data_IF_606770881449
#
_entry.id   IF_606770881449
#
_cell.length_a   1.000
_cell.length_b   1.000
_cell.length_c   1.000
_cell.angle_alpha   90.00
_cell.angle_beta   90.00
_cell.angle_gamma   90.00
#
_symmetry.space_group_name_H-M   'P 1'
#
loop_
_entity.id
_entity.type
_entity.pdbx_description
1 polymer ?
#
# COMPACT_ATOMS: atom_id res chain seq x y z
N UNK A 1 25.32 -26.79 42.12
CA UNK A 1 24.40 -28.02 42.07
C UNK A 1 24.36 -27.63 40.40
N UNK A 2 24.47 -28.54 39.29
CA UNK A 2 24.54 -28.45 38.17
C UNK A 2 22.99 -28.88 37.83
N UNK A 3 22.28 -28.92 37.05
CA UNK A 3 21.15 -29.24 36.30
C UNK A 3 21.24 -27.79 34.76
N UNK A 4 21.93 -28.67 33.54
CA UNK A 4 21.52 -29.02 32.34
C UNK A 4 20.09 -29.20 31.62
N UNK A 5 19.39 -28.26 30.90
CA UNK A 5 18.42 -28.45 30.36
C UNK A 5 18.71 -28.51 29.02
N UNK A 6 18.49 -29.76 28.23
CA UNK A 6 18.53 -30.15 26.54
C UNK A 6 17.72 -29.76 26.17
N UNK A 7 17.98 -28.60 25.08
CA UNK A 7 17.25 -28.24 23.82
C UNK A 7 17.24 -29.62 23.12
N UNK A 8 15.64 -30.43 22.70
CA UNK A 8 15.65 -31.27 21.75
C UNK A 8 15.37 -30.79 20.28
N UNK A 9 16.20 -31.42 19.51
CA UNK A 9 16.48 -30.63 17.88
C UNK A 9 15.45 -32.18 17.73
N UNK A 10 13.97 -31.50 16.57
CA UNK A 10 13.12 -32.21 15.81
C UNK A 10 13.68 -31.92 14.28
N UNK A 11 14.07 -33.18 14.25
CA UNK A 11 14.35 -33.76 12.53
C UNK A 11 13.49 -33.13 11.45
N UNK A 12 13.83 -32.56 10.72
CA UNK A 12 13.40 -32.43 9.43
C UNK A 12 13.21 -34.05 8.51
N UNK A 13 11.68 -33.99 8.49
CA UNK A 13 11.10 -34.94 7.16
C UNK A 13 10.83 -34.44 5.79
N UNK A 14 12.00 -35.28 5.45
CA UNK A 14 12.04 -35.14 3.68
C UNK A 14 11.04 -35.64 3.08
N UNK A 15 10.09 -34.79 2.31
CA UNK A 15 9.26 -36.16 1.43
C UNK A 15 9.51 -35.73 -0.16
N UNK A 16 10.38 -36.90 -0.29
CA UNK A 16 10.28 -36.96 -1.73
C UNK A 16 9.41 -37.07 -2.69
N UNK A 17 8.74 -36.69 -3.67
CA UNK A 17 7.81 -36.46 -4.71
C UNK A 17 8.78 -37.42 -5.88
N UNK A 18 8.27 -38.68 -6.08
CA UNK A 18 8.07 -39.37 -7.20
C UNK A 18 7.60 -39.05 -8.58
N UNK A 19 8.25 -38.79 -9.73
CA UNK A 19 7.55 -38.15 -10.76
C UNK A 19 6.91 -39.18 -11.93
N UNK A 20 6.09 -40.00 -11.81
CA UNK A 20 5.69 -40.74 -12.41
C UNK A 20 5.06 -40.40 -13.93
N UNK A 21 6.26 -40.79 -15.04
CA UNK A 21 6.42 -40.20 -16.15
C UNK A 21 4.96 -41.06 -17.18
N UNK A 22 3.77 -41.23 -17.25
CA UNK A 22 3.01 -41.63 -18.38
C UNK A 22 2.86 -41.08 -19.56
N UNK A 23 3.70 -42.13 -20.20
CA UNK A 23 3.66 -41.68 -22.21
C UNK A 23 2.35 -42.18 -22.79
N UNK A 24 1.94 -41.69 -23.57
CA UNK A 24 0.51 -41.91 -24.14
C UNK A 24 1.26 -42.07 -25.45
N UNK A 25 0.88 -43.42 -26.39
CA UNK A 25 0.82 -43.68 -27.22
C UNK A 25 0.11 -43.02 -28.78
N UNK A 26 0.55 -42.17 -29.06
CA UNK A 26 -0.38 -42.29 -30.36
C UNK A 26 -0.38 -42.89 -31.55
N UNK A 27 -2.07 -43.26 -31.44
CA UNK A 27 -2.66 -44.07 -32.78
C UNK A 27 -2.73 -43.28 -34.03
N UNK A 28 -2.16 -43.32 -34.56
CA UNK A 28 -3.36 -42.49 -36.48
C UNK A 28 -3.93 -43.56 -36.70
N UNK A 29 -5.22 -43.40 -36.88
CA UNK A 29 -6.19 -44.13 -37.85
C UNK A 29 -6.57 -43.29 -39.23
N UNK A 30 -6.28 -43.74 -40.15
CA UNK A 30 -6.56 -43.57 -41.80
C UNK A 30 -8.03 -44.00 -42.13
N UNK A 31 -8.82 -43.71 -42.52
CA UNK A 31 -9.81 -43.67 -43.02
C UNK A 31 -10.07 -42.89 -44.19
N UNK A 32 -10.60 -43.88 -45.61
CA UNK A 32 -10.29 -42.98 -46.63
C UNK A 32 -11.98 -42.59 -47.14
N UNK A 33 -11.57 -42.05 -48.53
CA UNK A 33 -12.84 -41.21 -48.96
C UNK A 33 -13.41 -41.91 -49.23
N UNK A 34 -15.12 -41.27 -49.11
CA UNK A 34 -16.09 -41.66 -50.67
C UNK A 34 -17.18 -40.45 -50.40
N UNK A 35 -16.43 -40.11 -51.82
CA UNK A 35 -17.16 -38.58 -52.99
C UNK A 35 -18.32 -39.05 -53.10
N UNK A 36 -19.61 -38.20 -52.72
CA UNK A 36 -20.47 -37.98 -53.21
C UNK A 36 -21.30 -36.78 -53.68
N UNK A 37 -21.46 -36.15 -54.59
CA UNK A 37 -21.61 -34.53 -55.44
C UNK A 37 -23.25 -34.77 -55.05
N UNK A 38 -23.74 -33.53 -55.78
CA UNK A 38 -25.05 -32.65 -54.96
C UNK A 38 -26.27 -32.36 -55.32
N UNK A 39 -26.94 -32.34 -54.07
CA UNK A 39 -28.30 -31.87 -54.08
C UNK A 39 -28.57 -30.46 -53.32
N UNK A 40 -28.78 -29.50 -54.48
CA UNK A 40 -29.58 -27.97 -54.05
C UNK A 40 -30.19 -27.75 -53.34
N UNK A 41 -30.55 -27.04 -52.70
CA UNK A 41 -31.15 -26.03 -52.31
C UNK A 41 -31.97 -25.78 -50.95
N UNK A 42 -31.74 -25.69 -49.83
CA UNK A 42 -32.76 -24.59 -49.26
C UNK A 42 -32.10 -23.38 -48.78
N UNK A 43 -32.14 -22.25 -48.78
CA UNK A 43 -32.21 -20.94 -48.45
C UNK A 43 -32.78 -20.98 -47.14
N UNK A 44 -32.27 -21.09 -45.77
CA UNK A 44 -32.59 -20.76 -44.55
C UNK A 44 -31.18 -19.76 -43.96
N UNK A 45 -31.18 -18.33 -44.28
CA UNK A 45 -30.14 -17.77 -43.48
C UNK A 45 -30.82 -17.44 -41.82
N UNK A 46 -29.85 -18.14 -41.62
CA UNK A 46 -29.77 -18.37 -39.49
C UNK A 46 -29.13 -17.30 -39.48
N UNK A 47 -30.13 -16.34 -39.27
CA UNK A 47 -29.76 -14.62 -38.62
C UNK A 47 -29.32 -14.94 -37.46
N UNK A 48 -27.75 -14.97 -37.79
CA UNK A 48 -26.54 -14.69 -36.13
C UNK A 48 -27.23 -13.64 -35.53
N UNK A 49 -28.28 -13.72 -34.20
CA UNK A 49 -29.42 -12.92 -33.37
C UNK A 49 -27.17 -12.56 -32.63
N UNK A 50 -27.12 -11.15 -32.76
CA UNK A 50 -25.79 -11.08 -32.31
C UNK A 50 -26.41 -11.11 -30.63
N UNK A 51 -25.62 -11.02 -29.92
CA UNK A 51 -25.65 -11.25 -28.64
C UNK A 51 -26.29 -9.82 -27.84
N UNK A 52 -27.60 -10.42 -27.65
CA UNK A 52 -28.74 -8.94 -26.82
C UNK A 52 -27.82 -8.12 -26.33
N UNK A 53 -26.72 -7.10 -26.83
CA UNK A 53 -26.41 -6.06 -25.78
C UNK A 53 -27.92 -5.28 -24.99
N UNK A 54 -27.80 -6.02 -23.74
CA UNK A 54 -28.49 -4.87 -22.35
C UNK A 54 -28.19 -3.33 -22.61
N UNK A 55 -28.99 -2.89 -23.15
CA UNK A 55 -29.35 -1.37 -22.82
C UNK A 55 -30.40 -1.38 -21.69
N UNK A 56 -29.78 -1.48 -21.03
CA UNK A 56 -30.42 -1.46 -19.12
C UNK A 56 -29.78 -0.24 -18.51
N UNK A 57 -30.14 0.80 -18.34
CA UNK A 57 -29.71 1.64 -17.81
C UNK A 57 -29.08 1.56 -16.71
N UNK A 58 -27.38 1.65 -16.58
CA UNK A 58 -26.58 1.49 -15.97
C UNK A 58 -26.07 3.00 -15.11
N UNK A 59 -25.53 2.89 -14.01
CA UNK A 59 -24.85 3.66 -12.80
C UNK A 59 -23.44 3.51 -13.41
N UNK A 60 -22.37 4.54 -13.33
CA UNK A 60 -21.10 4.52 -12.38
C UNK A 60 -21.03 4.31 -10.91
N UNK A 61 -20.04 3.45 -10.69
CA UNK A 61 -19.82 3.03 -9.03
C UNK A 61 -18.22 3.46 -9.82
N UNK A 62 -18.22 4.84 -8.58
CA UNK A 62 -17.56 5.54 -7.89
C UNK A 62 -16.64 4.81 -7.30
N UNK A 63 -15.57 4.24 -7.65
CA UNK A 63 -13.93 4.31 -6.44
C UNK A 63 -12.83 5.27 -5.63
N UNK A 64 -13.35 5.03 -4.32
CA UNK A 64 -12.99 5.60 -3.69
C UNK A 64 -11.83 5.20 -2.94
N UNK A 65 -10.11 5.60 -2.58
CA UNK A 65 -9.57 5.22 -1.44
C UNK A 65 -9.38 6.05 -0.09
N UNK A 66 -9.50 5.95 1.07
CA UNK A 66 -8.94 6.73 1.95
C UNK A 66 -7.35 6.52 2.67
N UNK A 67 -6.55 7.27 2.48
CA UNK A 67 -4.45 6.85 2.19
C UNK A 67 -4.76 6.68 4.39
N UNK A 68 -5.59 7.00 4.76
CA UNK A 68 -5.53 7.14 6.10
C UNK A 68 -6.11 5.86 6.99
N UNK A 69 -6.87 5.05 6.29
CA UNK A 69 -7.24 4.03 7.00
C UNK A 69 -7.48 2.93 6.08
N UNK A 70 -6.99 2.75 4.78
CA UNK A 70 -6.67 1.83 4.02
C UNK A 70 -8.29 1.59 3.11
N UNK A 71 -9.30 2.28 4.01
CA UNK A 71 -10.78 1.55 3.06
C UNK A 71 -10.95 2.08 1.86
N UNK A 72 -11.26 0.92 1.03
CA UNK A 72 -11.74 1.32 -0.27
C UNK A 72 -13.25 1.72 -0.22
N UNK A 73 -14.07 2.80 -0.73
CA UNK A 73 -15.44 3.02 -0.29
C UNK A 73 -15.77 3.27 -2.23
N UNK A 74 -17.27 2.94 -2.36
CA UNK A 74 -17.62 2.65 -3.60
C UNK A 74 -19.28 3.57 -3.30
N UNK A 75 -19.65 4.49 -4.94
CA UNK A 75 -20.85 5.32 -4.20
C UNK A 75 -21.37 5.24 -6.17
N UNK A 76 -22.31 5.66 -6.21
CA UNK A 76 -22.87 5.84 -7.09
C UNK A 76 -23.09 7.38 -7.48
N UNK A 77 -23.05 7.86 -6.21
CA UNK A 77 -23.28 9.41 -6.26
C UNK A 77 -22.20 10.20 -6.33
N UNK A 78 -22.24 10.75 -7.19
CA UNK A 78 -21.38 12.10 -7.85
C UNK A 78 -20.96 13.03 -6.76
N UNK A 79 -22.30 13.89 -5.69
CA UNK A 79 -21.70 14.34 -4.76
C UNK A 79 -21.37 14.04 -3.58
N UNK A 80 -21.28 12.25 -3.11
CA UNK A 80 -20.43 12.05 -1.84
C UNK A 80 -19.45 11.65 -2.67
N UNK A 81 -18.59 11.53 -3.90
CA UNK A 81 -17.57 11.26 -4.53
C UNK A 81 -16.77 12.58 -4.11
N UNK A 82 -17.58 13.74 -4.50
CA UNK A 82 -16.72 14.99 -4.38
C UNK A 82 -16.65 15.52 -3.53
N UNK A 83 -17.45 14.82 -2.59
CA UNK A 83 -17.39 15.33 -0.62
C UNK A 83 -16.03 14.94 -0.35
N UNK A 84 -15.93 13.49 -0.62
CA UNK A 84 -14.55 12.69 -0.52
C UNK A 84 -13.98 12.59 -0.60
N UNK A 85 -13.01 13.87 -2.18
CA UNK A 85 -12.18 14.19 -2.67
C UNK A 85 -11.79 15.69 -2.01
N UNK A 86 -12.51 16.09 -1.33
CA UNK A 86 -12.74 17.26 -0.69
C UNK A 86 -12.14 17.05 0.83
N UNK A 87 -12.18 16.08 1.23
CA UNK A 87 -12.27 15.44 2.62
C UNK A 87 -10.48 14.60 2.15
N UNK A 88 -9.72 14.37 1.17
CA UNK A 88 -8.67 14.00 0.94
C UNK A 88 -8.22 12.51 0.58
N UNK A 89 -9.64 12.27 0.23
CA UNK A 89 -9.42 10.66 -0.60
C UNK A 89 -9.03 10.89 -2.11
N UNK A 90 -9.02 9.24 -2.01
CA UNK A 90 -8.44 9.57 -3.96
C UNK A 90 -9.33 9.44 -4.46
N UNK A 91 -9.62 9.88 -5.50
CA UNK A 91 -10.67 9.28 -6.58
C UNK A 91 -10.03 8.37 -8.10
N UNK A 92 -10.22 6.95 -7.79
CA UNK A 92 -9.49 6.11 -8.55
C UNK A 92 -9.99 5.83 -9.80
N UNK A 93 -11.33 6.21 -9.97
CA UNK A 93 -12.05 5.85 -11.41
C UNK A 93 -13.58 5.33 -11.16
N UNK A 94 -13.73 5.15 -12.15
CA UNK A 94 -15.34 3.79 -12.69
C UNK A 94 -14.49 2.92 -12.39
N UNK A 95 -14.75 2.07 -10.95
CA UNK A 95 -14.49 0.87 -10.58
C UNK A 95 -15.40 -0.67 -11.52
N UNK A 96 -16.76 -0.27 -11.63
CA UNK A 96 -17.72 -1.17 -13.03
C UNK A 96 -18.96 -0.30 -12.82
N UNK A 97 -20.02 -0.72 -13.63
CA UNK A 97 -20.93 -0.01 -13.96
C UNK A 97 -22.13 -1.26 -13.03
N UNK A 98 -22.92 -0.85 -12.32
CA UNK A 98 -24.29 -0.98 -11.77
C UNK A 98 -25.32 -0.93 -12.27
N UNK A 99 -26.67 -2.16 -12.70
CA UNK A 99 -27.55 -1.67 -13.45
C UNK A 99 -28.27 -0.43 -12.43
N UNK A 100 -29.14 0.33 -12.69
CA UNK A 100 -30.20 0.94 -11.89
C UNK A 100 -31.02 0.17 -11.07
N UNK A 101 -31.66 -0.51 -11.88
CA UNK A 101 -32.20 -1.52 -10.93
C UNK A 101 -32.19 -3.30 -11.22
N UNK A 102 -32.18 -3.73 -10.12
CA UNK A 102 -32.50 -5.22 -10.34
C UNK A 102 -33.23 -6.33 -9.76
N UNK A 103 -33.36 -7.35 -9.06
CA UNK A 103 -33.55 -7.85 -8.48
C UNK A 103 -32.97 -8.47 -7.01
N UNK A 104 -31.46 -7.87 -7.46
CA UNK A 104 -30.15 -8.12 -6.22
C UNK A 104 -29.90 -6.82 -5.71
N UNK A 105 -30.30 -6.08 -4.87
CA UNK A 105 -29.96 -5.38 -3.97
C UNK A 105 -28.63 -5.75 -3.41
N UNK A 106 -27.68 -4.25 -3.71
CA UNK A 106 -26.45 -4.56 -2.60
C UNK A 106 -26.82 -3.64 -1.59
N UNK A 107 -26.60 -4.10 -0.47
CA UNK A 107 -27.03 -3.50 1.37
C UNK A 107 -25.52 -2.78 1.51
N UNK A 108 -25.58 -1.08 1.58
CA UNK A 108 -24.70 -0.86 2.14
C UNK A 108 -24.79 -0.66 3.86
N UNK A 109 -23.26 -0.93 4.27
CA UNK A 109 -23.39 -0.64 6.01
C UNK A 109 -21.75 -0.28 6.58
N UNK A 110 -22.39 0.39 8.11
CA UNK A 110 -20.90 1.32 8.16
C UNK A 110 -20.88 0.64 9.76
N UNK A 111 -19.53 0.33 10.04
CA UNK A 111 -19.23 -0.06 11.73
C UNK A 111 -18.81 1.14 12.31
N UNK A 112 -18.74 2.65 11.73
CA UNK A 112 -17.56 3.72 12.30
C UNK A 112 -16.95 3.86 11.57
N UNK A 113 -16.25 3.37 11.38
CA UNK A 113 -14.67 3.13 10.93
C UNK A 113 -14.39 2.39 9.21
N UNK A 114 -15.37 1.81 8.80
CA UNK A 114 -14.89 1.33 7.44
C UNK A 114 -16.61 0.89 6.67
N UNK A 115 -16.71 0.93 5.35
CA UNK A 115 -17.87 0.22 4.81
C UNK A 115 -18.00 -1.10 4.61
N UNK A 116 -18.93 -1.74 4.40
CA UNK A 116 -19.50 -3.13 4.08
C UNK A 116 -20.48 -3.41 3.18
N UNK A 117 -20.63 -3.60 2.02
CA UNK A 117 -21.49 -4.15 1.06
C UNK A 117 -21.60 -5.60 0.45
N UNK A 118 -22.75 -5.82 0.32
CA UNK A 118 -23.10 -7.24 0.53
C UNK A 118 -24.51 -7.67 -0.52
N UNK A 119 -24.89 -8.86 -1.14
CA UNK A 119 -26.49 -9.00 -1.46
C UNK A 119 -26.87 -9.75 -0.48
N UNK A 120 -26.16 -10.38 0.34
CA UNK A 120 -26.74 -11.23 1.35
C UNK A 120 -27.63 -10.52 2.50
N UNK A 121 -28.34 -10.96 2.18
CA UNK A 121 -29.86 -10.35 3.67
C UNK A 121 -29.21 -10.68 5.08
N UNK A 122 -28.63 -11.60 4.95
CA UNK A 122 -28.71 -12.77 5.86
C UNK A 122 -26.89 -11.93 6.60
N UNK A 123 -26.33 -11.77 5.91
CA UNK A 123 -24.94 -10.69 6.25
C UNK A 123 -25.25 -9.70 6.66
N UNK A 124 -26.16 -8.91 5.92
CA UNK A 124 -26.58 -7.49 6.41
C UNK A 124 -27.24 -7.70 8.09
N UNK A 125 -28.03 -8.75 8.21
CA UNK A 125 -28.71 -8.10 9.47
C UNK A 125 -27.84 -8.85 10.62
N UNK A 126 -27.01 -9.77 10.17
CA UNK A 126 -26.12 -10.27 11.08
C UNK A 126 -25.32 -8.90 11.29
N UNK A 127 -24.65 -8.25 10.47
CA UNK A 127 -24.34 -7.05 10.98
C UNK A 127 -24.79 -6.16 11.79
N UNK A 128 -25.82 -5.79 11.34
CA UNK A 128 -27.05 -5.08 12.08
C UNK A 128 -26.98 -5.24 13.74
N UNK A 129 -26.83 -6.67 13.84
CA UNK A 129 -26.91 -7.18 14.92
C UNK A 129 -25.63 -6.68 15.91
N UNK A 130 -24.66 -6.68 15.02
CA UNK A 130 -23.37 -6.71 15.56
C UNK A 130 -23.29 -5.22 16.05
N UNK A 131 -24.26 -4.03 15.50
CA UNK A 131 -24.25 -3.11 15.84
C UNK A 131 -23.49 -1.87 14.62
N UNK A 132 -23.54 -2.34 13.10
CA UNK A 132 -23.29 -2.13 12.22
C UNK A 132 -24.91 -1.23 11.95
N UNK A 133 -24.21 0.37 11.27
CA UNK A 133 -25.31 1.10 10.75
C UNK A 133 -25.69 0.47 9.04
N UNK A 134 -26.85 0.16 9.19
CA UNK A 134 -27.42 0.33 7.97
C UNK A 134 -27.76 1.43 7.17
N UNK A 135 -27.44 1.66 6.00
CA UNK A 135 -26.95 2.40 5.29
C UNK A 135 -27.70 2.49 3.86
N UNK A 136 -28.62 1.80 3.59
CA UNK A 136 -29.85 0.98 2.67
C UNK A 136 -29.17 0.39 1.52
N UNK A 137 -29.41 0.63 0.55
CA UNK A 137 -29.43 0.13 -0.80
C UNK A 137 -28.24 0.91 -1.34
N UNK A 138 -27.14 0.55 -1.56
CA UNK A 138 -26.05 1.28 -1.96
C UNK A 138 -26.57 1.38 -3.51
N UNK A 139 -26.34 0.33 -4.49
CA UNK A 139 -26.83 -0.06 -5.60
C UNK A 139 -27.38 -1.23 -6.24
N UNK A 140 -27.35 -2.16 -7.24
CA UNK A 140 -27.80 -3.33 -7.83
C UNK A 140 -26.68 -4.24 -8.14
N UNK A 141 -26.88 -5.59 -8.16
CA UNK A 141 -26.09 -6.41 -8.87
C UNK A 141 -26.65 -6.45 -10.36
N UNK A 142 -26.24 -7.07 -11.02
CA UNK A 142 -26.59 -7.71 -12.39
C UNK A 142 -26.85 -9.04 -12.32
N UNK A 143 -28.21 -9.09 -12.40
CA UNK A 143 -29.11 -10.47 -11.98
C UNK A 143 -29.26 -11.48 -13.29
N UNK A 144 -29.43 -10.92 -14.42
CA UNK A 144 -30.15 -11.85 -15.23
C UNK A 144 -28.51 -11.95 -16.52
N UNK A 145 -27.24 -11.45 -16.44
CA UNK A 145 -26.13 -12.15 -17.54
C UNK A 145 -25.16 -11.71 -16.27
N UNK A 146 -24.59 -12.71 -15.93
CA UNK A 146 -23.39 -13.20 -14.92
C UNK A 146 -22.68 -13.06 -15.30
N UNK A 147 -21.89 -12.80 -15.95
CA UNK A 147 -20.72 -12.42 -17.03
C UNK A 147 -19.85 -11.92 -16.68
N UNK A 148 -19.80 -10.94 -15.71
CA UNK A 148 -18.67 -9.87 -14.99
C UNK A 148 -18.96 -9.62 -13.30
N UNK A 149 -17.85 -11.03 -12.85
CA UNK A 149 -17.72 -10.44 -11.32
C UNK A 149 -17.06 -9.80 -10.84
N UNK A 150 -17.64 -9.13 -9.55
CA UNK A 150 -16.68 -8.54 -8.47
C UNK A 150 -16.33 -9.59 -7.77
N UNK A 151 -14.95 -9.65 -7.47
CA UNK A 151 -14.33 -10.13 -6.52
C UNK A 151 -14.10 -9.58 -4.75
N UNK A 152 -14.43 -10.14 -3.84
CA UNK A 152 -14.42 -9.70 -2.80
C UNK A 152 -12.86 -10.30 -2.16
N UNK A 153 -12.48 -9.35 -1.67
CA UNK A 153 -10.90 -9.64 -0.82
C UNK A 153 -11.14 -8.76 0.71
N UNK A 154 -10.86 -9.63 1.56
CA UNK A 154 -10.81 -8.79 3.31
C UNK A 154 -9.02 -8.73 3.79
N UNK A 155 -8.95 -7.52 3.86
CA UNK A 155 -7.51 -7.38 4.67
C UNK A 155 -7.63 -7.99 6.15
N UNK A 156 -6.89 -9.34 6.65
CA UNK A 156 -6.99 -9.37 7.83
C UNK A 156 -5.76 -9.12 9.02
N UNK A 157 -4.99 -8.37 8.03
CA UNK A 157 -4.10 -7.63 8.74
C UNK A 157 -4.44 -6.43 9.57
N UNK A 158 -5.06 -6.58 10.47
CA UNK A 158 -5.39 -5.43 11.04
C UNK A 158 -4.02 -4.82 11.83
N UNK A 159 -3.60 -3.55 11.52
CA UNK A 159 -2.77 -2.81 12.37
C UNK A 159 -3.14 -2.85 13.75
N UNK A 160 -3.10 -3.83 15.01
CA UNK A 160 -3.48 -3.78 16.18
C UNK A 160 -2.82 -1.91 16.84
N UNK A 161 -1.85 -1.65 16.24
CA UNK A 161 -1.25 -0.53 16.63
C UNK A 161 -1.40 0.99 15.83
N UNK A 162 -2.25 1.83 15.96
CA UNK A 162 -2.63 3.35 15.95
C UNK A 162 -1.91 3.85 15.07
N UNK A 163 -0.47 3.22 14.32
CA UNK A 163 -0.30 4.03 12.74
C UNK A 163 -0.92 4.15 11.48
N UNK A 164 -1.30 3.19 10.97
CA UNK A 164 -2.63 2.61 10.31
C UNK A 164 -3.73 1.65 10.48
N UNK A 165 -4.72 2.84 10.89
CA UNK A 165 -6.19 2.31 11.03
C UNK A 165 -6.72 1.08 9.72
N UNK A 166 -5.78 0.38 9.32
CA UNK A 166 -6.19 -0.83 8.66
C UNK A 166 -6.97 -1.89 9.05
N UNK A 167 -8.59 -1.21 9.61
CA UNK A 167 -8.84 -2.18 10.33
C UNK A 167 -10.41 -2.86 9.42
N UNK A 168 -9.11 -4.04 9.30
CA UNK A 168 -9.98 -4.87 8.61
C UNK A 168 -11.04 -4.30 7.39
N UNK A 169 -10.56 -3.94 6.26
CA UNK A 169 -10.96 -3.22 5.08
C UNK A 169 -11.79 -4.41 4.33
N UNK A 170 -12.33 -3.96 3.58
CA UNK A 170 -13.37 -4.83 2.43
C UNK A 170 -12.35 -4.27 1.09
N UNK A 171 -12.00 -5.00 -0.07
CA UNK A 171 -11.88 -4.48 -1.27
C UNK A 171 -12.44 -4.93 -2.58
N UNK A 172 -13.53 -4.74 -3.44
CA UNK A 172 -13.99 -5.35 -4.53
C UNK A 172 -13.70 -4.84 -5.75
N UNK A 173 -13.44 -5.54 -6.59
CA UNK A 173 -12.43 -5.70 -8.03
C UNK A 173 -13.08 -6.48 -8.99
N UNK A 174 -13.37 -5.97 -10.03
CA UNK A 174 -13.37 -7.03 -11.57
C UNK A 174 -11.92 -7.59 -11.66
N UNK A 175 -10.82 -6.81 -11.51
CA UNK A 175 -9.99 -7.21 -12.14
C UNK A 175 -9.15 -8.48 -10.83
N UNK A 176 -9.39 -9.89 -12.16
CA UNK A 176 -8.61 -10.60 -11.27
C UNK A 176 -7.08 -10.97 -10.94
N UNK A 177 -6.47 -10.08 -11.72
CA UNK A 177 -5.27 -9.55 -11.19
C UNK A 177 -4.90 -8.78 -9.98
N UNK A 178 -5.97 -8.19 -10.00
CA UNK A 178 -5.85 -7.28 -8.39
C UNK A 178 -6.28 -8.15 -7.53
N UNK A 179 -7.06 -9.06 -7.61
CA UNK A 179 -7.51 -9.98 -6.58
C UNK A 179 -6.73 -10.88 -6.73
N UNK A 180 -5.85 -11.43 -7.38
CA UNK A 180 -4.55 -12.26 -7.12
C UNK A 180 -3.51 -11.75 -6.70
N UNK A 181 -3.04 -10.62 -6.50
CA UNK A 181 -2.15 -9.86 -6.25
C UNK A 181 -2.02 -9.44 -4.68
N UNK A 182 -3.67 -8.90 -4.22
CA UNK A 182 -3.94 -8.99 -2.79
C UNK A 182 -4.07 -10.50 -2.08
N UNK A 183 -4.41 -11.41 -2.69
CA UNK A 183 -4.43 -12.63 -1.69
C UNK A 183 -2.59 -12.95 -1.71
N UNK A 184 -1.77 -12.95 -2.70
CA UNK A 184 -1.05 -13.20 -2.74
C UNK A 184 -0.21 -12.12 -1.34
N UNK A 185 -0.65 -10.91 -1.44
CA UNK A 185 -0.20 -10.34 0.01
C UNK A 185 -0.31 -10.34 1.46
N UNK A 186 -1.69 -11.72 1.44
CA UNK A 186 -1.84 -12.07 2.45
C UNK A 186 -3.06 -11.42 2.54
N UNK A 187 -3.93 -11.29 1.89
CA UNK A 187 -5.41 -10.97 2.06
C UNK A 187 -6.43 -12.31 1.45
N UNK A 188 -7.45 -12.37 2.52
CA UNK A 188 -8.33 -12.98 2.21
C UNK A 188 -9.34 -12.94 1.34
N UNK A 189 -9.47 -14.38 0.06
CA UNK A 189 -10.02 -14.17 -1.12
C UNK A 189 -11.39 -14.75 -0.16
N UNK A 190 -12.65 -13.93 -0.99
CA UNK A 190 -13.42 -14.41 -0.02
C UNK A 190 -14.71 -14.49 -1.52
N UNK A 191 -14.23 -14.77 -2.75
CA UNK A 191 -15.05 -15.41 -3.57
C UNK A 191 -15.42 -14.47 -4.35
N UNK A 192 -16.44 -14.18 -5.34
CA UNK A 192 -17.51 -13.46 -5.99
C UNK A 192 -18.97 -12.95 -5.20
N UNK A 193 -18.55 -11.31 -5.19
CA UNK A 193 -19.31 -10.65 -4.48
C UNK A 193 -21.16 -10.22 -5.14
N UNK A 194 -20.73 -10.35 -5.67
CA UNK A 194 -21.85 -9.46 -7.34
C UNK A 194 -21.16 -9.40 -8.71
N UNK A 195 -22.71 -9.13 -9.27
CA UNK A 195 -21.78 -9.20 -10.64
C UNK A 195 -22.10 -7.68 -11.44
N UNK A 196 -21.38 -6.83 -12.41
CA UNK A 196 -21.76 -5.28 -13.01
C UNK A 196 -22.33 -5.67 -13.46
N UNK A 197 -22.97 -4.55 -14.55
CA UNK A 197 -23.89 -4.26 -16.13
C UNK A 197 -22.77 -3.75 -17.11
N UNK A 198 -21.56 -3.37 -16.61
CA UNK A 198 -20.74 -2.89 -17.47
C UNK A 198 -19.10 -3.20 -16.70
N UNK A 199 -17.96 -2.64 -18.03
CA UNK A 199 -16.49 -2.34 -17.44
C UNK A 199 -16.67 -0.87 -17.18
N UNK A 200 -15.86 -0.70 -16.33
CA UNK A 200 -15.36 0.26 -15.78
C UNK A 200 -14.21 0.65 -16.15
N UNK A 201 -13.76 1.84 -15.84
CA UNK A 201 -12.93 2.79 -16.30
C UNK A 201 -12.20 3.04 -14.90
N UNK A 202 -10.87 2.42 -14.49
CA UNK A 202 -10.21 3.30 -13.61
C UNK A 202 -9.17 3.68 -13.82
N UNK A 203 -9.04 5.31 -13.04
CA UNK A 203 -7.66 5.76 -13.52
C UNK A 203 -6.63 5.00 -13.66
N UNK A 204 -5.84 5.33 -14.17
CA UNK A 204 -4.93 4.75 -14.52
C UNK A 204 -4.12 5.00 -13.01
N UNK A 205 -3.42 4.09 -12.29
CA UNK A 205 -2.60 4.33 -10.91
C UNK A 205 -1.38 5.54 -11.05
N UNK A 206 -1.84 6.32 -11.35
CA UNK A 206 -1.28 7.39 -11.43
C UNK A 206 0.39 8.13 -10.14
N UNK A 207 -0.13 6.68 -9.37
CA UNK A 207 1.34 6.56 -8.53
C UNK A 207 2.21 5.82 -9.42
N UNK A 208 3.19 6.45 -9.70
CA UNK A 208 4.50 5.60 -10.23
C UNK A 208 5.00 4.55 -9.34
N UNK A 209 4.72 3.48 -9.81
CA UNK A 209 5.96 2.46 -8.78
C UNK A 209 7.02 2.91 -8.15
N UNK A 210 7.63 2.56 -7.43
CA UNK A 210 8.37 3.05 -6.56
C UNK A 210 9.72 3.16 -7.68
N UNK A 211 10.09 2.04 -8.35
CA UNK A 211 10.72 2.00 -9.17
C UNK A 211 11.19 2.85 -10.44
N UNK A 212 10.09 3.26 -10.45
CA UNK A 212 9.84 4.60 -11.79
C UNK A 212 9.86 5.77 -10.95
N UNK A 213 9.59 5.79 -9.47
CA UNK A 213 9.87 7.35 -8.61
C UNK A 213 11.60 6.90 -8.69
N UNK A 214 12.07 6.03 -8.25
CA UNK A 214 13.59 5.64 -7.74
C UNK A 214 14.51 6.14 -9.21
N UNK A 215 13.86 6.00 -10.20
CA UNK A 215 14.38 6.26 -11.85
C UNK A 215 14.58 7.33 -12.01
N UNK A 216 13.74 8.40 -11.03
CA UNK A 216 13.91 9.80 -11.38
C UNK A 216 14.97 10.84 -10.60
N UNK A 217 14.64 9.94 -9.41
CA UNK A 217 16.26 10.68 -8.86
C UNK A 217 17.53 10.86 -8.91
N UNK A 218 17.99 11.59 -8.18
CA UNK A 218 19.46 11.68 -9.01
C UNK A 218 20.58 11.20 -7.73
N UNK A 219 19.93 9.52 -7.59
CA UNK A 219 20.44 8.95 -6.65
C UNK A 219 21.37 7.94 -6.69
N UNK A 220 22.48 8.21 -5.49
CA UNK A 220 23.40 7.51 -5.94
C UNK A 220 23.49 6.48 -4.10
N UNK A 221 23.82 4.91 -4.96
CA UNK A 221 23.51 4.53 -3.85
C UNK A 221 24.89 3.97 -3.32
N UNK A 222 25.14 4.43 -1.94
CA UNK A 222 26.27 4.15 -1.28
C UNK A 222 26.22 3.31 0.18
N UNK A 223 25.85 2.41 0.53
CA UNK A 223 25.16 1.42 1.24
C UNK A 223 26.61 1.16 1.90
N UNK A 224 26.50 1.29 3.40
CA UNK A 224 27.61 0.98 4.06
C UNK A 224 26.55 0.03 5.54
N UNK A 225 27.57 -1.18 5.58
CA UNK A 225 27.15 -1.85 6.14
C UNK A 225 27.83 -1.27 7.94
N UNK A 226 28.02 -0.79 8.05
CA UNK A 226 29.26 -0.11 8.95
C UNK A 226 27.96 0.99 10.10
N UNK A 227 26.86 1.45 8.80
CA UNK A 227 26.19 2.28 9.55
C UNK A 227 24.54 1.76 9.65
N UNK A 228 24.54 0.23 9.26
CA UNK A 228 23.26 -0.59 9.23
C UNK A 228 23.24 -1.53 10.21
N UNK A 229 22.00 -1.11 10.90
CA UNK A 229 21.53 -2.16 11.75
C UNK A 229 20.45 -2.87 11.67
N UNK A 230 19.96 -3.28 12.43
CA UNK A 230 18.99 -4.82 12.31
C UNK A 230 18.00 -4.58 11.45
N UNK A 231 17.69 -5.28 10.69
CA UNK A 231 16.41 -5.33 9.50
C UNK A 231 15.24 -5.35 10.39
N UNK A 232 14.23 -4.35 9.73
CA UNK A 232 12.91 -3.87 10.60
C UNK A 232 12.12 -3.82 9.04
N UNK A 233 11.98 -4.46 8.23
CA UNK A 233 10.89 -4.28 7.09
C UNK A 233 9.89 -3.09 7.18
N UNK A 234 8.51 -3.31 5.96
CA UNK A 234 7.42 -2.53 6.24
C UNK A 234 6.76 -2.61 7.48
N UNK A 235 6.73 -3.70 8.23
CA UNK A 235 6.02 -3.94 9.76
C UNK A 235 6.36 -2.52 10.16
N UNK A 236 7.50 -2.10 11.00
CA UNK A 236 7.76 -1.51 11.21
C UNK A 236 7.97 0.02 10.96
N UNK A 237 8.14 0.56 9.39
CA UNK A 237 7.58 1.89 9.10
C UNK A 237 6.60 2.73 9.36
N UNK A 238 6.61 3.82 9.95
CA UNK A 238 5.60 4.34 10.59
C UNK A 238 5.37 6.00 10.47
N UNK A 239 7.55 6.73 10.00
CA UNK A 239 7.59 7.13 9.87
C UNK A 239 8.72 8.29 9.20
N UNK A 240 8.75 9.49 8.61
CA UNK A 240 9.94 9.90 8.10
C UNK A 240 10.26 11.11 9.22
N UNK A 241 11.62 11.19 9.39
CA UNK A 241 12.26 12.50 10.29
C UNK A 241 13.22 13.23 9.35
N UNK A 242 13.05 14.61 9.51
CA UNK A 242 13.65 14.96 8.72
C UNK A 242 14.76 15.52 9.23
N UNK A 243 15.78 16.01 8.78
CA UNK A 243 16.99 16.58 9.65
C UNK A 243 17.81 17.60 8.81
N UNK A 244 18.78 18.19 9.27
CA UNK A 244 19.81 18.91 8.85
C UNK A 244 20.91 18.55 9.01
N UNK A 245 22.37 18.53 8.56
CA UNK A 245 23.44 18.29 8.91
C UNK A 245 24.03 19.11 9.22
N UNK A 246 23.48 20.10 9.63
CA UNK A 246 24.33 21.22 10.36
C UNK A 246 25.88 21.80 9.98
N UNK A 247 25.71 21.34 8.73
CA UNK A 247 27.14 22.05 7.90
C UNK A 247 26.41 22.20 6.05
N UNK A 248 28.00 21.83 5.43
CA UNK A 248 27.85 22.24 4.04
C UNK A 248 28.43 21.43 3.39
N UNK A 249 28.61 20.74 2.00
CA UNK A 249 28.94 20.16 1.07
C UNK A 249 28.49 18.96 0.65
N UNK A 250 28.88 18.05 -0.12
CA UNK A 250 28.62 16.88 -0.91
C UNK A 250 27.47 16.46 0.16
N UNK A 251 26.89 15.64 -0.24
CA UNK A 251 26.19 14.35 0.62
C UNK A 251 27.17 13.09 0.78
N UNK A 252 27.88 12.68 -0.15
CA UNK A 252 28.41 11.92 -0.12
C UNK A 252 29.69 12.19 0.94
N UNK A 253 30.29 13.10 1.57
CA UNK A 253 30.98 13.72 2.32
C UNK A 253 30.49 13.69 3.84
N UNK A 254 29.25 13.79 3.79
CA UNK A 254 28.29 13.44 5.52
C UNK A 254 28.75 12.11 5.60
N UNK A 255 28.28 11.29 4.21
CA UNK A 255 28.07 9.96 4.72
C UNK A 255 30.12 8.98 4.99
N UNK A 256 30.62 9.94 4.40
CA UNK A 256 32.35 9.67 5.15
C UNK A 256 32.35 10.46 6.28
N UNK A 257 32.02 11.34 7.32
CA UNK A 257 31.97 11.84 8.05
C UNK A 257 31.54 10.93 8.91
N UNK A 258 30.41 10.55 8.97
CA UNK A 258 29.62 9.14 9.99
C UNK A 258 30.65 8.10 10.02
N UNK A 259 31.48 7.41 8.89
CA UNK A 259 32.25 6.50 8.96
C UNK A 259 33.46 6.96 9.77
N UNK A 260 33.91 7.95 9.38
CA UNK A 260 35.40 8.31 9.63
C UNK A 260 35.36 8.85 11.57
N UNK A 261 34.50 9.01 12.05
CA UNK A 261 33.57 9.84 13.25
C UNK A 261 33.63 8.08 14.01
N UNK A 262 33.09 7.18 13.17
CA UNK A 262 32.69 6.11 14.75
C UNK A 262 31.56 5.99 15.24
N UNK A 263 31.16 7.36 15.50
CA UNK A 263 29.54 7.36 16.14
C UNK A 263 28.54 6.57 16.03
N UNK A 264 28.32 5.77 15.06
CA UNK A 264 27.67 4.88 14.62
C UNK A 264 26.24 5.00 14.94
N UNK A 265 26.31 5.99 13.71
CA UNK A 265 24.71 7.30 13.90
C UNK A 265 24.71 7.64 12.21
N UNK A 266 23.89 7.62 11.85
CA UNK A 266 23.40 8.12 9.96
C UNK A 266 22.17 7.75 10.39
N UNK A 267 21.53 8.54 8.60
CA UNK A 267 20.83 8.99 8.21
C UNK A 267 20.43 7.96 7.40
N UNK A 268 19.20 7.52 6.32
CA UNK A 268 18.80 6.41 5.41
C UNK A 268 19.70 7.48 4.16
N UNK A 269 18.95 8.75 4.27
CA UNK A 269 19.49 9.35 2.78
C UNK A 269 19.96 10.79 3.29
N UNK A 270 20.97 11.39 2.64
CA UNK A 270 21.31 12.51 2.96
C UNK A 270 21.07 12.69 1.18
N UNK A 271 20.28 14.39 1.02
CA UNK A 271 19.96 15.68 0.53
C UNK A 271 20.98 16.66 0.33
N UNK A 272 21.48 17.18 -0.86
CA UNK A 272 22.36 17.62 -0.95
C UNK A 272 21.55 18.90 -1.71
N UNK A 273 22.34 20.19 -1.55
CA UNK A 273 21.53 21.69 -2.07
C UNK A 273 21.58 21.67 -3.73
N UNK A 274 22.24 21.06 -4.86
CA UNK A 274 21.85 20.47 -5.99
C UNK A 274 20.66 19.87 -6.02
N UNK A 275 20.15 18.98 -5.10
CA UNK A 275 19.19 17.78 -5.43
C UNK A 275 19.89 16.88 -5.37
N UNK A 276 21.21 16.47 -5.56
CA UNK A 276 21.97 14.71 -5.53
C UNK A 276 21.74 14.17 -4.03
N UNK A 277 21.47 13.06 -4.23
CA UNK A 277 21.14 12.20 -3.17
C UNK A 277 21.72 10.89 -2.57
N UNK A 278 21.96 10.93 -1.53
CA UNK A 278 23.57 9.47 -1.27
C UNK A 278 22.29 8.62 -0.51
N UNK A 279 21.88 7.42 -0.94
CA UNK A 279 21.36 6.50 -0.08
C UNK A 279 22.55 5.42 0.54
N UNK A 280 22.84 5.49 2.21
CA UNK A 280 23.84 4.90 3.22
C UNK A 280 23.32 3.69 3.26
N UNK A 281 21.95 3.80 3.91
CA UNK A 281 21.23 2.56 4.74
C UNK A 281 19.81 2.23 3.78
N UNK A 282 20.33 1.09 3.65
CA UNK A 282 18.85 -0.01 3.00
C UNK A 282 17.92 0.65 3.33
N UNK A 283 16.66 0.86 3.26
CA UNK A 283 15.07 1.00 3.83
C UNK A 283 14.90 0.22 4.93
N UNK A 284 14.68 -1.73 4.32
CA UNK A 284 14.22 -2.44 5.16
C UNK A 284 15.32 -2.38 6.35
N UNK A 285 16.13 -1.89 7.09
CA UNK A 285 17.33 -1.86 8.02
C UNK A 285 16.84 -0.49 8.84
N UNK A 286 17.54 -0.42 10.24
CA UNK A 286 17.43 0.33 10.90
C UNK A 286 19.03 1.13 11.01
N UNK A 287 18.70 2.43 10.39
CA UNK A 287 19.58 3.58 10.99
C UNK A 287 19.32 4.67 12.48
N UNK A 288 20.23 4.49 12.93
CA UNK A 288 20.60 5.95 14.22
C UNK A 288 20.90 7.31 14.08
N UNK A 289 19.44 7.61 13.74
CA UNK A 289 19.70 9.22 13.78
C UNK A 289 18.76 10.08 14.57
N UNK A 290 17.56 9.72 14.84
CA UNK A 290 16.52 10.18 15.91
C UNK A 290 17.06 9.90 17.16
N UNK A 291 18.01 9.42 17.87
CA UNK A 291 18.77 8.88 18.92
C UNK A 291 17.50 9.21 19.40
N UNK A 292 17.90 9.45 20.85
CA UNK A 292 16.90 9.48 22.72
C UNK A 292 15.63 10.29 22.32
N UNK A 293 14.23 10.07 22.31
CA UNK A 293 12.91 11.28 22.34
C UNK A 293 13.38 11.28 24.11
N UNK A 294 12.20 12.59 23.99
CA UNK A 294 11.84 12.73 25.08
C UNK A 294 10.77 11.54 26.08
N UNK A 295 11.22 11.43 27.43
CA UNK A 295 10.29 10.35 28.26
C UNK A 295 9.01 10.61 27.65
N UNK A 296 8.12 9.08 27.17
CA UNK A 296 6.97 8.81 27.13
C UNK A 296 6.92 8.68 25.49
N UNK A 297 7.64 9.15 24.92
CA UNK A 297 7.72 9.78 23.48
C UNK A 297 7.44 8.64 22.73
N UNK A 298 7.69 6.90 23.21
CA UNK A 298 7.76 5.77 22.44
C UNK A 298 6.32 5.47 22.12
N UNK A 299 5.39 5.97 23.46
CA UNK A 299 3.94 5.53 23.80
C UNK A 299 3.11 6.82 23.18
N UNK A 300 3.47 7.91 23.40
CA UNK A 300 3.01 9.30 22.33
C UNK A 300 2.92 9.13 21.21
N UNK A 301 4.24 8.93 20.59
CA UNK A 301 4.03 8.53 18.99
C UNK A 301 3.49 6.69 18.36
N UNK A 302 3.00 5.85 19.59
CA UNK A 302 3.12 4.98 18.85
C UNK A 302 4.55 4.21 18.49
N UNK A 303 5.28 4.31 18.74
CA UNK A 303 6.60 3.42 18.18
C UNK A 303 7.00 2.70 19.37
N UNK A 304 7.63 1.41 18.71
CA UNK A 304 7.95 0.09 19.00
C UNK A 304 9.61 0.13 19.02
N UNK A 305 10.23 0.00 20.49
CA UNK A 305 11.74 -0.97 19.82
C UNK A 305 11.72 -2.28 20.40
N UNK A 306 13.01 -2.20 19.38
CA UNK A 306 13.59 -4.11 20.22
C UNK A 306 13.55 -4.21 21.07
N UNK A 307 13.45 -5.41 22.12
CA UNK A 307 13.59 -5.89 23.46
C UNK A 307 14.67 -5.93 23.19
N UNK A 308 16.02 -5.35 23.79
CA UNK A 308 16.87 -5.93 23.99
C UNK A 308 17.37 -6.51 25.14
N UNK A 309 16.41 -5.84 26.32
CA UNK A 309 16.78 -6.44 28.00
C UNK A 309 15.47 -6.96 28.31
N UNK A 310 14.63 -7.00 27.56
CA UNK A 310 12.91 -6.29 28.47
C UNK A 310 12.37 -5.34 28.93
N UNK A 311 13.40 -4.54 28.78
CA UNK A 311 13.23 -2.85 29.11
C UNK A 311 12.29 -1.99 28.31
N UNK A 312 10.95 -1.91 27.94
CA UNK A 312 9.81 -1.83 27.58
C UNK A 312 10.15 0.18 27.13
N UNK A 313 10.58 0.69 27.68
CA UNK A 313 10.67 2.37 27.51
C UNK A 313 12.00 2.64 27.54
N UNK A 314 12.96 2.88 26.96
CA UNK A 314 14.28 3.75 26.36
C UNK A 314 14.22 5.03 25.97
N UNK A 315 13.16 5.62 25.27
CA UNK A 315 12.69 6.31 24.28
C UNK A 315 13.35 6.58 22.81
N UNK A 316 13.76 5.29 22.50
CA UNK A 316 14.71 4.95 21.25
C UNK A 316 14.40 4.43 20.11
N UNK A 317 12.56 4.32 20.01
CA UNK A 317 11.99 3.38 19.51
C UNK A 317 11.99 4.36 17.76
N UNK A 318 11.67 5.75 18.04
CA UNK A 318 12.07 6.37 16.51
C UNK A 318 13.19 5.76 15.63
N UNK A 319 13.94 5.02 15.90
CA UNK A 319 14.91 4.66 15.01
C UNK A 319 14.68 3.19 14.37
N UNK A 320 13.69 2.42 14.95
CA UNK A 320 13.23 1.41 14.35
C UNK A 320 12.02 1.19 13.76
N UNK A 321 11.33 2.89 13.57
CA UNK A 321 9.71 2.78 13.35
C UNK A 321 9.68 4.16 11.82
N UNK A 322 11.16 4.37 11.36
CA UNK A 322 11.24 5.31 10.65
C UNK A 322 12.39 5.44 9.82
N UNK A 323 12.42 6.15 8.75
CA UNK A 323 13.50 6.49 7.37
C UNK A 323 13.65 7.96 8.16
N UNK A 324 15.18 8.13 8.29
CA UNK A 324 16.23 9.24 8.09
C UNK A 324 16.33 10.13 6.86
N UNK A 325 15.96 11.18 6.96
CA UNK A 325 16.70 12.22 6.18
C UNK A 325 17.48 13.28 6.04
N UNK A 326 18.73 13.52 5.83
CA UNK A 326 19.47 14.67 5.97
C UNK A 326 19.45 15.59 5.20
N UNK A 327 18.92 16.82 5.63
CA UNK A 327 19.82 17.77 3.86
C UNK A 327 20.65 18.58 4.64
N UNK A 328 21.37 19.11 3.44
CA UNK A 328 22.57 19.89 3.92
C UNK A 328 22.13 20.86 4.16
N UNK A 329 22.27 21.54 4.79
CA UNK A 329 21.85 23.04 5.74
C UNK A 329 22.29 22.97 6.59
N UNK A 330 22.96 24.75 7.10
CA UNK A 330 22.87 24.84 8.83
C UNK A 330 22.23 26.35 8.89
N UNK A 331 21.73 26.23 10.06
CA UNK A 331 21.03 27.08 10.37
C UNK A 331 21.34 28.55 10.49
N UNK A 332 20.62 29.30 9.98
CA UNK A 332 20.94 30.71 9.62
C UNK A 332 21.77 30.76 8.29
N UNK A 333 21.30 29.72 7.17
CA UNK A 333 21.84 29.99 5.67
C UNK A 333 20.40 30.79 4.88
N UNK A 334 18.92 30.41 5.56
CA UNK A 334 18.13 31.33 5.52
C UNK A 334 16.88 30.45 4.16
N UNK A 335 17.60 29.63 3.59
CA UNK A 335 16.38 29.22 2.46
C UNK A 335 17.41 27.64 2.40
N UNK A 336 16.18 26.71 2.00
CA UNK A 336 16.53 25.65 1.44
C UNK A 336 16.47 25.41 -0.48
N UNK A 337 17.19 25.51 -0.72
CA UNK A 337 17.36 25.34 -2.61
C UNK A 337 15.89 24.84 -3.39
N UNK A 338 15.35 24.97 -4.23
CA UNK A 338 14.52 24.46 -5.20
C UNK A 338 14.67 22.94 -5.31
N UNK A 339 16.03 23.29 -5.83
CA UNK A 339 16.58 21.84 -5.97
C UNK A 339 16.57 20.63 -5.51
N UNK A 340 16.71 21.03 -3.67
CA UNK A 340 16.53 20.37 -2.81
C UNK A 340 15.63 19.93 -2.18
N UNK A 341 15.11 20.69 -2.34
CA UNK A 341 13.31 20.68 -1.89
C UNK A 341 12.60 19.85 -2.91
N UNK A 342 12.45 20.08 -3.99
CA UNK A 342 12.00 18.98 -4.97
C UNK A 342 12.84 17.61 -5.39
N UNK A 343 13.93 17.88 -4.64
CA UNK A 343 14.54 16.33 -4.42
C UNK A 343 13.68 15.43 -3.75
N UNK A 344 13.63 16.19 -1.89
CA UNK A 344 12.84 16.09 -0.61
C UNK A 344 11.42 15.06 -1.40
N UNK A 345 10.94 16.07 -1.96
CA UNK A 345 9.27 15.47 -2.65
C UNK A 345 9.36 14.73 -3.27
N UNK A 346 10.27 14.04 -4.50
CA UNK A 346 10.27 13.14 -4.79
C UNK A 346 10.87 11.67 -4.41
N UNK A 347 11.75 12.25 -3.14
CA UNK A 347 12.46 11.18 -2.23
C UNK A 347 11.24 10.88 -1.51
N UNK A 348 10.69 11.15 -0.74
CA UNK A 348 9.35 10.78 0.15
C UNK A 348 8.54 10.02 -1.06
N UNK A 349 8.05 10.97 -2.23
CA UNK A 349 7.49 10.09 -3.13
C UNK A 349 7.47 8.63 -3.43
N UNK A 350 8.81 8.48 -3.38
CA UNK A 350 9.68 7.59 -3.59
C UNK A 350 9.81 6.32 -2.57
N UNK A 351 9.76 6.98 -1.18
CA UNK A 351 9.90 5.95 -0.06
C UNK A 351 8.09 5.33 0.51
N UNK A 352 7.27 6.26 -0.32
CA UNK A 352 5.89 6.29 0.06
C UNK A 352 5.38 4.78 -0.93
N UNK A 353 5.88 4.96 -2.10
CA UNK A 353 5.67 4.07 -3.09
C UNK A 353 6.41 2.78 -2.71
N UNK A 354 7.46 2.66 -2.15
CA UNK A 354 8.35 1.64 -1.51
C UNK A 354 7.10 0.84 -0.86
N UNK A 355 6.71 1.45 0.26
CA UNK A 355 6.00 1.14 1.39
C UNK A 355 4.92 0.66 1.05
N UNK A 356 3.69 1.80 0.32
CA UNK A 356 2.82 1.33 -0.06
C UNK A 356 1.72 2.19 0.88
N UNK A 357 2.16 2.98 1.43
CA UNK A 357 1.69 3.57 2.17
C UNK A 357 2.43 5.18 2.46
N UNK A 358 1.55 5.99 3.40
CA UNK A 358 2.38 7.11 3.18
C UNK A 358 3.23 7.06 5.04
N UNK A 359 4.29 7.27 5.17
CA UNK A 359 4.41 7.62 6.54
C UNK A 359 4.10 8.66 7.28
N UNK A 360 4.38 8.96 8.24
CA UNK A 360 4.20 10.32 8.93
C UNK A 360 5.27 10.85 9.07
N UNK A 361 5.19 12.66 8.48
CA UNK A 361 6.34 13.25 8.87
C UNK A 361 6.40 13.93 9.82
N UNK A 362 7.50 13.76 10.25
CA UNK A 362 8.14 15.22 11.61
C UNK A 362 9.72 15.31 11.19
N UNK A 363 10.05 16.03 12.44
CA UNK A 363 11.57 17.00 11.96
C UNK A 363 11.94 16.18 13.62
N UNK A 364 13.39 16.40 13.60
CA UNK A 364 14.15 15.59 14.96
C UNK A 364 13.54 16.63 16.31
N UNK A 365 13.20 17.57 16.02
CA UNK A 365 12.62 18.38 17.23
C UNK A 365 11.31 18.13 17.91
N UNK A 366 10.42 17.45 17.20
CA UNK A 366 9.36 16.63 17.37
C UNK A 366 9.58 15.51 18.05
N UNK A 367 10.63 14.66 17.80
CA UNK A 367 10.87 13.42 18.88
C UNK A 367 12.05 13.69 19.95
N UNK A 368 12.82 15.30 19.87
CA UNK A 368 13.71 14.87 21.41
C UNK A 368 13.78 16.86 21.19
N UNK A 369 12.94 16.85 22.23
CA UNK A 369 12.44 18.44 22.37
C UNK A 369 14.05 19.11 22.86
N UNK A 370 14.11 20.14 22.09
CA UNK A 370 15.59 20.80 22.46
C UNK A 370 17.06 20.64 21.99
N UNK A 371 16.36 19.59 20.79
CA UNK A 371 17.52 19.42 19.83
C UNK A 371 17.62 20.55 18.40
N UNK A 372 18.55 21.10 18.00
CA UNK A 372 18.51 22.25 17.29
C UNK A 372 18.47 21.46 15.64
N UNK A 373 18.54 20.37 15.20
CA UNK A 373 17.92 19.75 14.31
C UNK A 373 16.28 19.89 13.90
N UNK A 374 15.36 20.22 13.04
CA UNK A 374 15.64 20.85 11.55
C UNK A 374 16.14 22.46 12.21
N UNK A 375 16.96 22.89 11.51
CA UNK A 375 17.24 24.52 11.39
C UNK A 375 15.72 25.46 11.83
N UNK A 376 15.85 26.51 12.13
CA UNK A 376 14.49 27.18 12.31
C UNK A 376 14.02 27.61 11.24
N UNK A 377 14.93 27.67 10.05
CA UNK A 377 14.73 27.78 8.16
C UNK A 377 13.04 26.83 7.79
N UNK A 378 13.69 25.66 8.43
CA UNK A 378 12.80 24.62 8.26
C UNK A 378 11.44 24.75 8.26
N UNK A 379 10.98 25.63 9.54
CA UNK A 379 9.50 25.47 10.43
C UNK A 379 8.55 25.76 9.15
N UNK A 380 8.64 26.51 8.08
CA UNK A 380 7.74 27.41 7.31
C UNK A 380 7.73 25.92 6.37
N UNK A 381 8.27 24.92 6.04
CA UNK A 381 8.03 23.82 4.83
C UNK A 381 7.45 22.53 5.80
N UNK A 382 8.11 22.38 6.92
CA UNK A 382 7.40 21.13 7.74
C UNK A 382 5.92 21.30 7.76
N UNK A 383 5.22 22.39 7.72
CA UNK A 383 3.73 22.08 7.79
C UNK A 383 3.16 21.64 6.41
N UNK A 384 3.76 22.03 5.78
CA UNK A 384 3.40 21.60 3.72
C UNK A 384 3.93 20.15 3.58
N UNK A 385 5.20 19.78 3.79
CA UNK A 385 5.50 18.30 3.98
C UNK A 385 4.17 17.38 4.70
N UNK A 386 3.76 18.10 6.14
CA UNK A 386 3.43 17.09 7.27
C UNK A 386 1.45 16.82 6.09
N UNK A 387 1.43 17.93 5.86
CA UNK A 387 0.16 17.83 4.96
C UNK A 387 -0.23 17.75 3.34
N UNK A 388 0.84 18.27 2.71
CA UNK A 388 0.76 18.49 1.78
C UNK A 388 1.83 17.03 0.75
N UNK A 389 2.81 16.80 1.32
CA UNK A 389 4.51 16.22 1.49
C UNK A 389 5.42 16.56 0.26
N UNK A 390 4.82 17.78 -0.35
CA UNK A 390 5.85 18.68 -0.61
C UNK A 390 6.14 20.26 0.02
N UNK A 391 6.92 20.82 -0.47
CA UNK A 391 7.08 22.04 -0.43
C UNK A 391 6.47 23.40 -0.57
#
# INVERSE_FOLDING_TARGET
>A
MNTSIRCAVHGALTLAFVVTLLTVLSWVGTAAYAFASPMQDADSVLEAQAPATSTAASADMYRMYNRNSGEHFYTASTVERDSLVNAGWRYEGIGWRAPETSSAPVYRLYSGTDHHYTTSAYERDSLIGSGWRYEGIGWYSEDAIKDKPLYRQFNPNVNIEAIHNNSGSHNYTMSYDEHSFLVGAGWRGEGVAWYAAGEGALLPNTNPSADALRARLNLTTYLQPALTYNYKGADWQGYIVLHDTEGSGDPMNVVDGWLYNGAGVASHFVVGLDGSIVQCVDMDYVAHHAGWGNRGFNREFGVREWPYDGSVDTNYGMNFCSIGIEMVHWNGQGYYPEAQLAALDNLIAYIDAYYGFESTIIDHKMWAIGNSDTSSDFASYLDNYRRLRHH
#
